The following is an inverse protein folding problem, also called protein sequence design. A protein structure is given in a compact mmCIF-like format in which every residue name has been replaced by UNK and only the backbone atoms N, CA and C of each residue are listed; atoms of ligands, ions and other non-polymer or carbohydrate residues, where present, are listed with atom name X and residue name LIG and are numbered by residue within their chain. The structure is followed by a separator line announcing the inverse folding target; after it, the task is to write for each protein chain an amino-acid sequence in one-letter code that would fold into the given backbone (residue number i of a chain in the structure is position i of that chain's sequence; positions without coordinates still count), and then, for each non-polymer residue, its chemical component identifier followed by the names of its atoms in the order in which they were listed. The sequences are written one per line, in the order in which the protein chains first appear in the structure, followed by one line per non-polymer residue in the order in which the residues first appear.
data_IF_480979869814
#
_entry.id   IF_480979869814
#
_cell.length_a   1.000
_cell.length_b   1.000
_cell.length_c   1.000
_cell.angle_alpha   90.00
_cell.angle_beta   90.00
_cell.angle_gamma   90.00
#
_symmetry.space_group_name_H-M   'P 1'
#
loop_
_entity.id
_entity.type
_entity.pdbx_description
1 polymer ?
#
# COMPACT_ATOMS: atom_id res chain seq x y z
N UNK A 1 -2.44 -16.73 2.09
CA UNK A 1 -1.96 -15.70 1.87
C UNK A 1 -0.38 -15.31 1.96
N UNK A 2 0.80 -16.37 2.18
CA UNK A 2 1.99 -16.16 1.87
C UNK A 2 2.28 -16.21 0.64
N UNK A 3 1.55 -16.87 -0.18
CA UNK A 3 1.81 -16.67 -1.98
C UNK A 3 1.01 -15.63 -2.47
N UNK A 4 0.67 -14.82 -1.81
CA UNK A 4 0.27 -13.03 -1.86
C UNK A 4 1.35 -12.41 -1.59
N UNK A 5 1.94 -12.52 -0.40
CA UNK A 5 2.91 -12.04 0.16
C UNK A 5 4.05 -12.01 -0.85
N UNK A 6 4.66 -13.25 -1.43
CA UNK A 6 6.02 -13.67 -1.66
C UNK A 6 6.00 -12.86 -3.29
N UNK A 7 4.35 -12.37 -4.02
CA UNK A 7 4.21 -11.84 -5.17
C UNK A 7 4.49 -9.80 -4.83
N UNK A 8 4.07 -9.93 -3.45
CA UNK A 8 4.17 -8.18 -3.18
C UNK A 8 5.73 -8.15 -2.61
N UNK A 9 6.53 -8.85 -2.65
CA UNK A 9 7.94 -8.50 -1.80
C UNK A 9 8.97 -9.20 -2.96
N UNK A 10 8.46 -9.25 -4.01
CA UNK A 10 9.64 -9.26 -5.40
C UNK A 10 10.15 -8.19 -5.61
N UNK A 11 11.19 -7.33 -4.63
CA UNK A 11 11.97 -6.00 -4.94
C UNK A 11 12.64 -6.09 -5.72
N UNK A 12 13.06 -7.22 -6.29
CA UNK A 12 14.12 -7.30 -7.68
C UNK A 12 13.04 -7.28 -8.74
N UNK A 13 12.27 -7.91 -9.00
CA UNK A 13 11.39 -7.37 -10.55
C UNK A 13 10.59 -6.06 -10.32
N UNK A 14 10.00 -5.51 -8.76
CA UNK A 14 9.76 -4.57 -8.87
C UNK A 14 10.90 -3.09 -9.45
N UNK A 15 12.57 -3.20 -8.81
CA UNK A 15 13.59 -2.49 -9.03
C UNK A 15 13.72 -2.86 -10.68
N UNK A 16 13.72 -4.00 -11.23
CA UNK A 16 13.69 -3.97 -12.81
C UNK A 16 12.78 -3.07 -13.87
N UNK A 17 11.20 -3.35 -13.18
CA UNK A 17 10.19 -2.57 -13.84
C UNK A 17 10.48 -0.80 -13.34
N UNK A 18 10.54 -0.90 -12.57
CA UNK A 18 10.56 0.88 -12.56
C UNK A 18 12.00 1.51 -12.61
N UNK A 19 13.53 1.27 -13.18
CA UNK A 19 14.19 1.21 -13.99
C UNK A 19 13.96 1.27 -15.73
N UNK A 20 12.89 0.43 -16.28
CA UNK A 20 12.77 0.36 -16.81
C UNK A 20 11.42 1.16 -17.58
N UNK A 21 10.91 1.82 -16.79
CA UNK A 21 9.81 2.72 -17.41
C UNK A 21 10.52 4.56 -17.19
N UNK A 22 9.30 4.70 -17.80
CA UNK A 22 9.47 6.18 -18.26
C UNK A 22 8.52 7.32 -17.39
N UNK A 23 7.72 6.86 -16.62
CA UNK A 23 6.79 7.53 -15.92
C UNK A 23 7.70 7.54 -14.60
N UNK A 24 6.84 8.68 -13.56
CA UNK A 24 7.68 8.86 -12.35
C UNK A 24 7.55 7.36 -11.40
N UNK A 25 8.76 7.67 -10.54
CA UNK A 25 8.78 6.44 -9.23
C UNK A 25 7.84 6.17 -8.93
N UNK A 26 6.73 6.86 -8.37
CA UNK A 26 5.61 6.38 -8.13
C UNK A 26 4.66 5.73 -8.59
N UNK A 27 4.18 6.19 -9.80
CA UNK A 27 3.28 5.64 -10.86
C UNK A 27 4.12 4.66 -10.98
N UNK A 28 5.55 4.19 -11.32
CA UNK A 28 6.35 3.58 -11.89
C UNK A 28 6.00 1.85 -10.56
N UNK A 29 5.73 1.93 -9.57
CA UNK A 29 5.19 1.22 -8.56
C UNK A 29 3.82 1.05 -8.37
N UNK A 30 2.93 1.94 -8.90
CA UNK A 30 1.11 1.91 -9.25
C UNK A 30 1.42 0.49 -10.18
N UNK A 31 2.21 0.86 -11.23
CA UNK A 31 2.05 0.32 -12.89
C UNK A 31 2.84 -1.55 -12.23
N UNK A 32 3.41 -1.40 -11.54
CA UNK A 32 4.21 -2.87 -11.93
C UNK A 32 2.99 -3.37 -10.50
N UNK A 33 2.45 -2.92 -9.25
CA UNK A 33 1.58 -3.87 -8.71
C UNK A 33 0.54 -3.92 -9.42
N UNK A 34 0.06 -3.15 -10.45
CA UNK A 34 -0.77 -2.95 -10.79
C UNK A 34 -1.00 -4.38 -12.23
N UNK A 35 0.28 -4.32 -13.12
CA UNK A 35 0.55 -5.84 -13.59
C UNK A 35 0.32 -6.90 -12.96
N UNK A 36 1.27 -6.84 -11.86
CA UNK A 36 1.60 -8.11 -10.98
C UNK A 36 -0.01 -8.87 -10.97
N UNK A 37 -0.96 -7.74 -10.33
CA UNK A 37 -2.90 -7.92 -10.36
C UNK A 37 -3.18 -8.70 -11.63
N UNK A 38 -3.05 -8.19 -12.60
CA UNK A 38 -3.31 -8.26 -13.29
C UNK A 38 -3.10 -9.78 -14.24
N UNK A 39 -1.72 -10.36 -14.35
CA UNK A 39 -0.97 -11.40 -14.49
C UNK A 39 -1.39 -12.07 -14.33
N UNK A 40 -1.98 -12.78 -12.35
CA UNK A 40 -2.55 -13.47 -11.43
C UNK A 40 -4.42 -13.33 -12.05
N UNK A 41 -4.76 -12.71 -12.88
CA UNK A 41 -6.30 -12.55 -13.27
C UNK A 41 -7.15 -12.04 -12.26
N UNK A 42 -6.48 -10.54 -11.31
CA UNK A 42 -7.18 -10.04 -10.38
C UNK A 42 -7.89 -9.04 -11.17
N UNK A 43 -8.83 -8.50 -10.51
CA UNK A 43 -9.55 -7.22 -10.71
C UNK A 43 -8.77 -6.25 -10.23
N UNK A 44 -8.89 -5.12 -11.34
CA UNK A 44 -7.36 -4.21 -10.41
C UNK A 44 -8.15 -2.79 -10.43
N UNK A 45 -7.70 -1.77 -10.03
CA UNK A 45 -8.65 -0.47 -9.81
C UNK A 45 -7.94 0.55 -9.26
N UNK A 46 -7.23 1.54 -9.95
CA UNK A 46 -6.42 2.91 -9.82
C UNK A 46 -7.40 3.91 -8.97
N UNK A 47 -7.10 5.10 -8.18
CA UNK A 47 -8.15 6.28 -7.78
C UNK A 47 -9.25 5.47 -7.57
N UNK A 48 -9.69 4.60 -6.74
CA UNK A 48 -11.15 4.20 -5.81
C UNK A 48 -11.18 5.05 -5.27
N UNK A 49 -12.53 5.56 -5.21
CA UNK A 49 -12.97 6.55 -4.24
C UNK A 49 -13.42 5.79 -2.98
N UNK A 50 -13.03 6.46 -1.31
CA UNK A 50 -13.37 5.62 -0.55
C UNK A 50 -15.13 6.73 0.09
N UNK A 51 -15.80 5.89 -0.44
CA UNK A 51 -17.32 6.73 -0.14
C UNK A 51 -17.79 6.05 1.13
N UNK A 52 -18.33 6.67 2.54
CA UNK A 52 -19.17 5.92 3.61
C UNK A 52 -19.95 6.91 4.24
N UNK A 53 -21.06 6.63 4.36
CA UNK A 53 -22.21 7.84 4.68
C UNK A 53 -22.39 8.98 4.58
N UNK A 54 -22.42 8.96 2.97
CA UNK A 54 -21.96 10.27 1.76
C UNK A 54 -21.20 11.00 2.22
N UNK A 55 -20.25 10.72 2.68
CA UNK A 55 -18.85 11.18 2.99
C UNK A 55 -17.96 11.00 1.98
N UNK A 56 -17.35 11.80 1.26
CA UNK A 56 -16.03 11.23 0.47
C UNK A 56 -14.31 11.63 1.04
N UNK A 57 -14.10 10.63 1.38
CA UNK A 57 -12.28 10.25 2.06
C UNK A 57 -11.51 10.54 1.54
N UNK A 58 -11.93 10.62 -0.03
CA UNK A 58 -10.86 10.44 -1.27
C UNK A 58 -10.24 9.40 -1.80
N UNK A 59 -9.04 9.06 -2.15
CA UNK A 59 -8.97 7.82 -3.38
C UNK A 59 -8.19 7.17 -2.55
N UNK A 60 -8.38 5.59 -2.94
CA UNK A 60 -7.29 4.93 -2.68
C UNK A 60 -6.17 4.75 -3.73
N UNK A 61 -4.78 4.87 -3.89
CA UNK A 61 -4.04 4.52 -4.81
C UNK A 61 -4.56 3.40 -5.83
N UNK A 62 -4.45 1.73 -5.15
CA UNK A 62 -4.64 0.93 -6.17
C UNK A 62 -5.12 -0.12 -4.78
N UNK A 63 -6.40 -0.90 -5.99
CA UNK A 63 -6.91 -1.58 -4.80
C UNK A 63 -7.14 -2.75 -6.29
N UNK A 64 -6.87 -3.96 -5.65
CA UNK A 64 -6.88 -5.40 -5.98
C UNK A 64 -8.54 -5.77 -5.76
N UNK A 65 -10.05 -6.06 -6.35
CA UNK A 65 -10.79 -6.51 -6.11
C UNK A 65 -10.94 -8.08 -4.94
N UNK A 66 -10.34 -8.63 -5.91
CA UNK A 66 -10.63 -10.23 -5.93
C UNK A 66 -8.67 -10.80 -5.97
N UNK A 67 -7.68 -10.58 -4.81
CA UNK A 67 -8.10 -10.43 -3.41
C UNK A 67 -8.59 -8.95 -2.71
N UNK A 68 -9.61 -8.99 -2.03
CA UNK A 68 -9.55 -7.66 -1.44
C UNK A 68 -8.39 -6.98 -1.01
N UNK A 69 -7.43 -6.36 -1.48
CA UNK A 69 -5.77 -5.69 -1.28
C UNK A 69 -6.12 -4.09 -1.76
N UNK A 70 -5.78 -3.47 -0.82
CA UNK A 70 -5.84 -2.13 -1.18
C UNK A 70 -3.73 -1.40 -0.72
N UNK A 71 -3.41 -1.04 -1.78
CA UNK A 71 -2.28 -0.04 -1.72
C UNK A 71 -2.27 1.28 -1.32
N UNK A 72 -1.67 2.04 -0.59
CA UNK A 72 -0.83 3.19 -0.10
C UNK A 72 0.61 3.45 -0.67
N UNK A 73 0.41 3.88 -1.19
CA UNK A 73 1.90 4.61 -1.57
C UNK A 73 2.35 5.99 -1.25
N UNK A 74 3.08 6.09 -0.48
CA UNK A 74 3.53 7.45 0.31
C UNK A 74 5.33 7.82 0.53
N UNK A 75 5.68 8.85 0.30
CA UNK A 75 7.19 9.09 0.07
C UNK A 75 7.48 10.59 0.58
N UNK A 76 5.98 11.39 0.98
CA UNK A 76 6.07 13.09 1.20
C UNK A 76 6.46 12.63 2.76
N UNK A 77 4.78 12.93 3.80
CA UNK A 77 5.20 13.27 4.81
C UNK A 77 3.80 12.86 5.82
N UNK A 78 4.17 12.79 6.76
CA UNK A 78 3.09 12.13 7.84
C UNK A 78 1.68 12.35 7.37
N UNK A 79 1.09 14.20 7.48
CA UNK A 79 0.09 13.65 7.05
C UNK A 79 -0.83 13.02 6.11
N UNK A 80 0.25 13.55 4.79
CA UNK A 80 -0.38 12.59 3.65
C UNK A 80 -0.68 10.64 4.01
N UNK A 81 0.04 10.52 4.69
CA UNK A 81 0.17 9.20 5.21
C UNK A 81 -0.97 9.01 6.22
N UNK A 82 -1.24 9.44 7.22
CA UNK A 82 -2.29 9.64 7.62
C UNK A 82 -3.68 9.61 7.06
N UNK A 83 -3.80 10.28 6.18
CA UNK A 83 -4.79 10.31 5.07
C UNK A 83 -5.28 9.15 4.57
N UNK A 84 -4.57 8.54 4.12
CA UNK A 84 -4.27 7.71 3.04
C UNK A 84 -4.47 6.22 4.15
N UNK A 85 -4.12 6.21 5.35
CA UNK A 85 -4.22 5.14 6.12
C UNK A 85 -5.07 5.77 6.88
N UNK A 86 -6.13 6.57 7.15
CA UNK A 86 -7.81 6.47 7.25
C UNK A 86 -8.53 6.29 6.21
N UNK A 87 -8.57 6.07 5.16
CA UNK A 87 -8.97 5.94 3.85
C UNK A 87 -9.14 4.11 4.09
N UNK A 88 -7.95 3.92 4.47
CA UNK A 88 -7.58 2.24 4.58
C UNK A 88 -8.65 2.28 5.52
N UNK A 89 -8.56 2.24 6.96
CA UNK A 89 -9.63 1.93 7.48
C UNK A 89 -11.14 2.19 7.09
N UNK A 90 -11.56 3.04 6.84
CA UNK A 90 -12.95 3.24 6.16
C UNK A 90 -12.96 2.14 5.06
N UNK A 91 -12.45 2.04 4.26
CA UNK A 91 -12.33 0.78 3.14
C UNK A 91 -12.65 -0.82 3.89
N UNK A 92 -11.48 -0.57 4.94
CA UNK A 92 -11.50 -2.07 5.41
C UNK A 92 -11.20 -3.50 4.62
N UNK A 93 -9.77 -3.15 3.87
CA UNK A 93 -9.95 -4.39 3.34
C UNK A 93 -10.11 -5.57 4.11
N UNK A 94 -9.36 -6.86 2.72
CA UNK A 94 -8.32 -8.04 3.62
C UNK A 94 -7.32 -7.68 3.81
N UNK A 95 -6.34 -7.29 3.09
CA UNK A 95 -4.94 -6.45 3.39
C UNK A 95 -4.66 -5.20 3.11
N UNK A 96 -3.71 -4.74 3.56
CA UNK A 96 -3.26 -3.28 3.21
C UNK A 96 -1.54 -3.20 3.22
N UNK A 97 -1.49 -2.78 2.15
CA UNK A 97 -0.06 -2.90 1.63
C UNK A 97 0.10 -1.46 1.79
N UNK A 98 1.35 -0.86 2.76
CA UNK A 98 1.62 0.46 2.71
C UNK A 98 3.28 0.62 2.26
N UNK A 99 3.20 1.14 1.35
CA UNK A 99 4.78 1.15 0.59
C UNK A 99 4.76 2.62 1.07
N UNK A 100 6.49 2.44 1.71
CA UNK A 100 7.44 3.75 1.99
C UNK A 100 8.85 3.81 2.03
N UNK A 101 9.50 4.85 1.85
CA UNK A 101 10.45 4.85 1.62
C UNK A 101 11.53 5.39 2.41
N UNK A 102 12.62 4.64 3.13
CA UNK A 102 13.29 5.22 4.49
C UNK A 102 13.73 6.68 3.89
N UNK A 103 14.24 6.15 2.27
CA UNK A 103 14.39 8.29 2.41
C UNK A 103 13.73 9.59 2.04
N UNK A 104 12.24 8.63 2.28
CA UNK A 104 11.58 9.69 2.46
C UNK A 104 11.46 10.44 3.79
N UNK A 105 10.67 11.57 4.25
CA UNK A 105 10.57 12.25 5.27
C UNK A 105 9.71 11.50 7.08
N UNK A 106 9.54 10.43 6.21
CA UNK A 106 8.48 10.02 7.11
C UNK A 106 9.25 8.87 7.84
N UNK A 107 9.39 9.51 9.24
CA UNK A 107 10.07 7.81 10.30
C UNK A 107 9.20 6.77 10.22
N UNK A 108 9.69 5.70 9.86
CA UNK A 108 8.85 3.96 9.73
C UNK A 108 8.79 3.79 10.99
N UNK A 109 9.04 3.96 12.38
CA UNK A 109 9.06 3.45 13.30
C UNK A 109 7.62 4.28 14.19
N UNK A 110 7.65 5.72 13.36
CA UNK A 110 6.34 6.18 13.76
C UNK A 110 5.30 5.81 13.34
N UNK A 111 5.27 4.73 11.87
CA UNK A 111 4.26 4.42 11.04
C UNK A 111 3.94 3.07 12.10
N UNK A 112 4.99 2.22 11.92
CA UNK A 112 4.63 1.12 12.81
C UNK A 112 3.94 1.65 14.16
N UNK A 113 4.41 1.99 14.70
CA UNK A 113 3.91 2.68 16.15
C UNK A 113 2.54 2.72 16.12
N UNK A 114 2.54 4.05 14.99
CA UNK A 114 1.08 3.96 14.81
C UNK A 114 -0.17 2.85 14.90
N UNK A 115 0.20 2.25 13.53
CA UNK A 115 -0.34 0.87 13.00
C UNK A 115 -0.90 0.28 14.84
N UNK A 116 0.46 -0.17 15.20
CA UNK A 116 0.17 -1.05 16.62
C UNK A 116 -0.19 -0.85 17.71
N UNK A 117 0.02 0.83 18.19
CA UNK A 117 -0.42 0.95 19.27
C UNK A 117 -2.14 2.15 19.70
N UNK A 118 -2.44 2.41 18.22
CA UNK A 118 -3.75 3.04 17.88
C UNK A 118 -4.77 2.42 18.05
N UNK A 119 -5.89 2.55 18.60
CA UNK A 119 -6.97 1.56 18.64
C UNK A 119 -7.91 1.86 17.46
N UNK A 120 -8.01 2.65 16.48
CA UNK A 120 -8.30 2.64 15.15
C UNK A 120 -8.54 1.57 14.57
N UNK A 121 -7.54 0.85 14.48
CA UNK A 121 -7.11 -0.44 13.71
C UNK A 121 -7.49 -1.08 13.89
N UNK A 122 -8.00 -1.51 15.17
CA UNK A 122 -8.32 -2.51 15.67
C UNK A 122 -7.88 -3.92 15.60
N UNK A 123 -9.09 -4.43 14.56
CA UNK A 123 -8.56 -6.15 13.43
C UNK A 123 -7.60 -6.02 12.35
N UNK A 124 -7.73 -4.32 12.05
CA UNK A 124 -7.31 -3.97 10.63
C UNK A 124 -5.98 -4.28 11.02
N UNK A 125 -5.17 -4.03 11.88
CA UNK A 125 -3.62 -4.25 12.45
C UNK A 125 -2.40 -5.41 12.24
N UNK A 126 -3.44 -6.80 12.02
CA UNK A 126 -3.03 -7.87 11.65
C UNK A 126 -2.89 -8.60 10.42
N UNK A 127 -3.47 -6.90 9.14
CA UNK A 127 -3.78 -7.19 7.97
C UNK A 127 -2.74 -6.30 7.45
N UNK A 128 -2.09 -5.02 7.97
CA UNK A 128 -0.83 -4.49 7.24
C UNK A 128 0.52 -4.93 7.33
N UNK A 129 0.66 -5.19 5.47
CA UNK A 129 1.87 -5.26 4.77
C UNK A 129 2.58 -4.37 5.34
N UNK A 130 3.49 -3.96 5.42
CA UNK A 130 4.63 -2.60 5.81
C UNK A 130 5.77 -2.95 4.67
N UNK A 131 5.99 -2.14 3.64
CA UNK A 131 7.28 -2.42 2.65
C UNK A 131 8.03 -1.26 2.68
N UNK A 132 9.32 -1.59 2.80
CA UNK A 132 10.31 -0.21 2.37
C UNK A 132 10.61 -1.07 1.17
N UNK A 133 10.37 0.46 -0.02
CA UNK A 133 11.20 -0.24 -1.61
C UNK A 133 12.41 0.64 -1.30
N UNK A 134 13.09 1.57 -1.14
CA UNK A 134 13.99 1.70 -0.57
C UNK A 134 15.25 0.84 -0.06
N UNK A 135 14.92 -0.02 1.00
CA UNK A 135 15.76 -1.09 1.11
C UNK A 135 15.28 -2.27 1.15
N UNK A 136 14.40 -2.13 0.31
CA UNK A 136 14.21 -3.53 -0.24
C UNK A 136 13.46 -4.37 0.82
N UNK A 137 13.25 -4.50 1.95
CA UNK A 137 12.43 -5.05 3.36
C UNK A 137 11.40 -4.79 3.67
N UNK A 138 10.63 -5.85 3.91
CA UNK A 138 9.75 -6.18 4.92
C UNK A 138 9.63 -5.42 5.81
N UNK A 139 9.09 -4.30 6.25
CA UNK A 139 9.04 -3.72 8.14
C UNK A 139 7.95 -4.28 8.57
N UNK A 140 6.86 -4.88 8.72
CA UNK A 140 5.61 -5.49 9.31
C UNK A 140 4.94 -6.56 8.33
N UNK A 141 5.04 -7.68 8.70
CA UNK A 141 4.06 -8.76 7.92
C UNK A 141 2.55 -8.54 9.20
N UNK A 142 1.43 -8.88 8.05
CA UNK A 142 0.02 -9.15 8.23
C UNK A 142 -0.07 -10.34 9.50
#
# INVERSE_FOLDING_TARGET
MERIISLLVDFEELDKHVRNSNINYREAIVDFYKSVGKKHGFTVRENTSVIRNGINFGKLDLVWLEPNIVFAIEFGNLDNLLAKVWRIVEFSPNMAVLILSSKSMIRIENVINLIEKSEMFGNLRKRFLVLDVSEKKIIKEP
#
